data_IF_500939190315
#
_entry.id   IF_500939190315
#
_cell.length_a   1.000
_cell.length_b   1.000
_cell.length_c   1.000
_cell.angle_alpha   90.00
_cell.angle_beta   90.00
_cell.angle_gamma   90.00
#
_symmetry.space_group_name_H-M   'P 1'
#
loop_
_entity.id
_entity.type
_entity.pdbx_description
1 polymer ?
#
# COMPACT_ATOMS: atom_id res chain seq x y z
N UNK A 1 -12.88 20.37 -0.03
CA UNK A 1 -13.14 19.35 0.86
C UNK A 1 -12.35 18.51 0.93
N UNK A 2 -12.13 18.24 1.96
CA UNK A 2 -11.01 16.86 2.35
C UNK A 2 -11.78 15.68 2.09
N UNK A 3 -10.89 14.69 0.68
CA UNK A 3 -11.56 13.80 0.44
C UNK A 3 -10.58 12.58 -0.35
N UNK A 4 -9.65 12.84 0.18
CA UNK A 4 -8.56 11.76 0.07
C UNK A 4 -9.42 10.79 1.00
N UNK A 5 -8.74 9.35 0.07
CA UNK A 5 -9.01 8.16 1.01
C UNK A 5 -10.44 7.70 1.14
N UNK A 6 -10.97 9.24 0.71
CA UNK A 6 -12.46 8.56 0.43
C UNK A 6 -13.04 7.60 -0.80
N UNK A 7 -13.96 6.40 -0.21
CA UNK A 7 -14.37 5.94 -1.23
C UNK A 7 -16.44 6.42 -1.71
N UNK A 8 -16.18 5.99 -3.07
CA UNK A 8 -17.88 7.20 -3.25
C UNK A 8 -17.66 8.07 -4.69
N UNK A 9 -16.57 8.33 -4.81
CA UNK A 9 -16.21 9.30 -5.95
C UNK A 9 -15.22 10.80 -5.82
N UNK A 10 -14.72 10.63 -4.70
CA UNK A 10 -14.03 12.28 -4.22
C UNK A 10 -12.59 12.22 -4.13
N UNK A 11 -12.06 11.02 -4.03
CA UNK A 11 -10.66 10.97 -4.10
C UNK A 11 -10.01 11.31 -5.56
N UNK A 12 -10.50 12.37 -6.47
CA UNK A 12 -10.03 12.24 -7.62
C UNK A 12 -10.07 13.56 -8.13
N UNK A 13 -8.70 14.55 -8.74
CA UNK A 13 -9.00 15.10 -9.57
C UNK A 13 -8.56 15.33 -10.82
N UNK A 14 -8.87 15.90 -11.95
CA UNK A 14 -8.97 16.17 -13.48
C UNK A 14 -8.19 17.15 -13.71
N UNK A 15 -7.11 16.97 -14.52
CA UNK A 15 -5.89 17.91 -14.93
C UNK A 15 -5.93 18.20 -16.78
N UNK A 16 -6.00 18.87 -17.14
CA UNK A 16 -6.71 19.51 -18.18
C UNK A 16 -4.86 19.66 -18.94
N UNK A 17 -4.35 19.24 -20.19
CA UNK A 17 -3.44 19.52 -20.71
C UNK A 17 -2.84 20.56 -21.54
N UNK A 18 -3.35 21.39 -21.39
CA UNK A 18 -4.00 22.54 -22.52
C UNK A 18 -2.41 22.92 -23.00
N UNK A 19 -1.38 22.77 -22.45
CA UNK A 19 0.33 23.36 -23.12
C UNK A 19 0.93 22.08 -23.28
N UNK A 20 2.39 22.57 -23.00
CA UNK A 20 3.40 21.14 -23.44
C UNK A 20 4.45 21.52 -22.49
N UNK A 21 4.15 21.85 -20.93
CA UNK A 21 5.08 22.65 -20.05
C UNK A 21 4.57 21.93 -18.88
N UNK A 22 5.82 20.87 -18.46
CA UNK A 22 4.96 19.56 -17.61
C UNK A 22 5.19 20.51 -16.31
N UNK A 23 6.35 20.69 -15.69
CA UNK A 23 6.40 22.14 -14.90
C UNK A 23 4.70 22.58 -14.01
N UNK A 24 4.23 23.19 -15.55
CA UNK A 24 2.99 24.10 -15.31
C UNK A 24 1.80 22.85 -14.92
N UNK A 25 1.71 21.81 -15.37
CA UNK A 25 1.19 20.69 -15.64
C UNK A 25 0.76 20.12 -14.24
N UNK A 26 2.61 20.14 -14.01
CA UNK A 26 3.05 19.65 -12.50
C UNK A 26 2.02 20.43 -10.75
N UNK A 27 1.89 21.77 -11.32
CA UNK A 27 1.60 22.51 -10.08
C UNK A 27 -0.14 22.57 -10.17
N UNK A 28 -0.74 22.34 -11.50
CA UNK A 28 -2.25 21.69 -11.60
C UNK A 28 -2.48 20.40 -11.07
N UNK A 29 -1.60 19.54 -11.11
CA UNK A 29 -1.57 18.39 -10.34
C UNK A 29 -1.44 18.37 -8.91
N UNK A 30 -0.68 19.26 -8.21
CA UNK A 30 -0.38 19.87 -6.98
C UNK A 30 -1.63 20.83 -6.58
N UNK A 31 -2.37 21.10 -7.23
CA UNK A 31 -3.57 21.86 -6.67
C UNK A 31 -4.54 21.10 -6.52
N UNK A 32 -4.95 20.09 -7.71
CA UNK A 32 -6.09 19.13 -7.65
C UNK A 32 -5.73 17.98 -6.38
N UNK A 33 -4.49 18.10 -6.12
CA UNK A 33 -4.42 17.15 -5.30
C UNK A 33 -4.71 17.78 -4.03
N UNK A 34 -4.56 19.24 -3.64
CA UNK A 34 -4.02 19.82 -2.47
C UNK A 34 -6.20 19.86 -2.26
N UNK A 35 -6.60 20.25 -2.80
CA UNK A 35 -8.17 20.35 -2.86
C UNK A 35 -8.62 19.07 -2.16
N UNK A 36 -8.41 17.83 -2.93
CA UNK A 36 -8.07 16.30 -2.39
C UNK A 36 -7.88 16.30 -1.05
N UNK A 37 -6.46 16.52 -0.14
CA UNK A 37 -5.88 16.85 1.09
C UNK A 37 -7.37 18.28 1.47
N UNK A 38 -7.87 18.76 1.58
CA UNK A 38 -8.55 19.37 2.16
C UNK A 38 -8.46 20.86 2.00
N UNK A 39 -7.76 21.67 1.27
CA UNK A 39 -7.10 22.47 0.87
C UNK A 39 -7.58 23.58 0.28
N UNK A 40 -8.50 24.93 0.75
CA UNK A 40 -8.68 25.56 -0.23
C UNK A 40 -7.82 26.96 -0.95
N UNK A 41 -8.72 27.64 -1.88
CA UNK A 41 -7.66 28.83 -2.75
C UNK A 41 -7.26 29.64 -1.48
N UNK A 42 -5.83 30.18 -1.73
CA UNK A 42 -4.97 31.21 -1.65
C UNK A 42 -5.86 32.73 -1.74
N UNK A 43 -6.30 33.66 -1.51
CA UNK A 43 -6.70 35.17 -1.24
C UNK A 43 -5.68 36.19 -2.02
N UNK A 44 -4.11 35.14 -2.02
CA UNK A 44 -3.41 35.86 -3.00
C UNK A 44 -2.45 34.95 -3.93
N UNK A 45 -2.09 35.00 -4.76
CA UNK A 45 -1.35 35.04 -6.51
C UNK A 45 0.07 34.53 -5.74
N UNK A 46 0.40 33.94 -6.76
CA UNK A 46 1.61 32.72 -6.42
C UNK A 46 1.98 31.65 -5.73
N UNK A 47 0.90 31.13 -5.36
CA UNK A 47 1.27 30.09 -4.86
C UNK A 47 0.33 28.53 -5.02
N UNK A 48 0.56 27.69 -5.39
CA UNK A 48 0.20 25.98 -5.96
C UNK A 48 -1.62 26.05 -5.77
N UNK A 49 -1.81 26.65 -4.08
CA UNK A 49 -3.40 27.03 -3.92
C UNK A 49 -4.15 28.34 -4.82
N UNK A 50 -3.49 29.31 -5.28
CA UNK A 50 -3.97 30.40 -5.89
C UNK A 50 -5.17 29.89 -6.92
N UNK A 51 -6.27 30.50 -6.95
CA UNK A 51 -7.28 30.33 -7.87
C UNK A 51 -7.41 30.89 -9.47
N UNK A 52 -6.14 30.77 -9.66
CA UNK A 52 -5.77 30.97 -11.08
C UNK A 52 -4.46 30.99 -11.44
N UNK A 53 -4.01 30.07 -12.22
CA UNK A 53 -2.47 29.50 -13.02
C UNK A 53 -2.49 30.13 -14.03
N UNK A 54 -0.70 30.08 -14.34
CA UNK A 54 -0.70 30.69 -15.74
C UNK A 54 0.94 29.81 -16.08
N UNK A 55 0.40 29.40 -17.33
CA UNK A 55 1.91 28.71 -17.79
C UNK A 55 2.66 29.23 -18.23
N UNK A 56 3.03 30.80 -18.28
CA UNK A 56 3.90 31.50 -18.12
C UNK A 56 4.58 32.06 -16.49
N UNK A 57 3.96 32.15 -15.36
CA UNK A 57 4.08 31.53 -14.35
C UNK A 57 3.32 31.01 -13.66
N UNK A 58 3.94 30.07 -12.71
CA UNK A 58 3.76 28.55 -11.98
C UNK A 58 4.63 28.76 -11.04
N UNK A 59 4.02 28.04 -9.98
CA UNK A 59 4.56 28.19 -8.64
C UNK A 59 4.93 26.63 -8.21
N UNK A 60 5.81 26.32 -7.24
CA UNK A 60 6.26 25.11 -6.69
C UNK A 60 6.19 24.83 -5.21
N UNK A 61 5.83 26.21 -4.67
CA UNK A 61 5.42 26.39 -3.17
C UNK A 61 3.86 26.37 -2.59
N UNK A 62 3.50 25.93 -1.74
CA UNK A 62 2.53 26.31 -0.93
C UNK A 62 2.65 27.41 -0.04
N UNK A 63 1.50 28.37 0.06
CA UNK A 63 1.30 29.87 0.89
C UNK A 63 1.41 28.85 2.34
N UNK A 64 1.91 29.96 3.41
CA UNK A 64 1.69 29.51 5.00
C UNK A 64 0.47 29.37 5.43
N UNK A 65 -0.98 29.81 4.66
CA UNK A 65 -1.99 29.40 5.20
C UNK A 65 -2.16 27.92 4.71
N UNK A 66 -2.05 27.76 3.36
CA UNK A 66 -2.48 26.42 3.33
C UNK A 66 -1.09 25.37 3.82
N UNK A 67 0.02 25.28 4.18
CA UNK A 67 0.37 24.33 5.20
C UNK A 67 -0.07 24.33 6.67
N UNK A 68 -0.50 25.68 6.74
CA UNK A 68 -1.60 25.76 8.42
C UNK A 68 -2.59 24.78 8.27
N UNK A 69 -3.15 24.57 7.13
CA UNK A 69 -4.50 24.33 6.84
C UNK A 69 -3.93 22.78 6.55
N UNK A 70 -2.89 21.92 6.05
CA UNK A 70 -2.69 20.83 5.86
C UNK A 70 -2.36 20.18 7.34
N UNK A 71 -1.06 20.83 8.13
CA UNK A 71 -0.65 20.62 9.24
C UNK A 71 -1.85 20.75 10.23
N UNK A 72 -2.87 21.36 10.39
CA UNK A 72 -3.87 21.45 10.82
C UNK A 72 -5.57 20.27 10.93
N UNK A 73 -5.25 19.48 9.55
CA UNK A 73 -6.13 18.72 9.03
C UNK A 73 -6.23 17.17 9.45
N UNK A 74 -7.23 16.77 9.03
CA UNK A 74 -6.93 15.12 9.10
C UNK A 74 -6.02 14.20 8.50
N UNK A 75 -5.26 14.11 8.81
CA UNK A 75 -4.62 12.93 7.87
C UNK A 75 -5.17 11.94 7.38
N UNK A 76 -5.64 11.39 6.65
CA UNK A 76 -6.31 10.07 6.01
C UNK A 76 -5.66 9.18 6.35
N UNK A 77 -6.16 7.88 6.53
CA UNK A 77 -5.46 6.81 6.98
C UNK A 77 -4.53 6.21 5.86
N UNK A 78 -5.25 6.23 4.72
CA UNK A 78 -4.32 5.89 3.21
C UNK A 78 -3.08 5.89 3.03
N UNK A 79 -3.06 7.52 3.85
CA UNK A 79 -1.45 8.12 3.36
C UNK A 79 -0.11 8.06 4.22
N UNK A 80 -1.00 6.67 5.34
CA UNK A 80 0.73 6.35 5.92
C UNK A 80 1.24 5.10 5.50
N UNK A 81 0.66 4.48 4.54
CA UNK A 81 2.21 3.66 4.46
C UNK A 81 2.90 4.33 3.34
N UNK A 82 3.98 4.15 3.53
CA UNK A 82 5.04 4.82 2.18
C UNK A 82 5.17 3.28 1.61
N UNK A 83 4.39 3.33 0.57
CA UNK A 83 4.70 1.99 0.01
C UNK A 83 6.30 2.89 -1.33
N UNK A 84 7.12 2.33 -1.53
CA UNK A 84 7.84 2.67 -2.45
C UNK A 84 7.34 2.20 -3.48
N UNK A 85 6.47 3.26 -4.22
CA UNK A 85 6.21 2.84 -5.98
C UNK A 85 7.46 2.37 -6.89
N UNK A 86 7.85 1.96 -7.58
CA UNK A 86 9.02 1.86 -8.85
C UNK A 86 8.58 3.45 -9.40
N UNK A 87 8.74 4.04 -9.00
CA UNK A 87 8.78 6.02 -9.92
C UNK A 87 10.28 6.40 -10.14
N UNK A 88 10.64 5.10 -11.04
CA UNK A 88 12.49 5.69 -11.71
C UNK A 88 12.95 6.04 -10.37
N UNK A 89 13.94 5.04 -10.18
CA UNK A 89 15.01 5.39 -9.42
C UNK A 89 15.89 6.61 -9.90
N UNK A 90 15.80 7.63 -8.33
CA UNK A 90 16.26 8.80 -9.00
C UNK A 90 16.79 9.66 -7.31
N UNK A 91 17.81 9.86 -7.25
CA UNK A 91 18.59 10.18 -6.33
C UNK A 91 17.64 11.77 -6.43
N UNK A 92 17.60 11.99 -5.36
CA UNK A 92 17.03 13.55 -4.91
C UNK A 92 15.59 13.12 -5.11
N UNK A 93 14.90 12.22 -4.77
CA UNK A 93 13.55 12.22 -4.89
C UNK A 93 12.89 12.08 -3.19
N UNK A 94 14.03 11.66 -2.12
CA UNK A 94 13.87 11.56 -0.64
C UNK A 94 13.62 10.48 -0.10
N UNK A 95 13.61 9.36 -1.22
CA UNK A 95 13.60 7.89 -0.79
C UNK A 95 14.81 7.40 -1.03
N UNK A 96 15.30 6.41 -0.53
CA UNK A 96 16.78 5.68 -0.20
C UNK A 96 15.93 4.43 -0.89
N UNK A 97 16.53 4.80 -2.78
CA UNK A 97 16.25 3.50 -4.02
C UNK A 97 17.14 2.59 -3.60
N UNK A 98 17.14 1.67 -3.92
CA UNK A 98 18.30 0.07 -4.02
C UNK A 98 19.58 0.29 -5.11
N UNK A 99 20.43 0.93 -4.41
CA UNK A 99 21.89 1.22 -4.62
C UNK A 99 22.12 2.62 -4.17
N UNK A 100 21.60 3.14 -3.52
CA UNK A 100 21.56 4.56 -2.71
C UNK A 100 22.01 4.31 -1.22
N UNK A 101 22.81 5.62 -0.51
CA UNK A 101 22.72 5.19 0.80
C UNK A 101 22.32 6.11 1.90
N UNK A 102 21.94 7.25 0.66
CA UNK A 102 20.99 8.86 1.36
C UNK A 102 20.38 9.11 0.45
N UNK A 103 19.32 9.87 0.54
CA UNK A 103 18.85 10.57 -0.58
C UNK A 103 18.26 11.70 0.63
N UNK A 104 18.45 13.34 0.40
CA UNK A 104 18.37 14.47 1.48
C UNK A 104 17.04 14.80 0.52
N UNK A 105 15.97 14.56 -0.92
CA UNK A 105 15.12 15.31 -1.47
C UNK A 105 15.66 16.19 -2.53
N UNK A 106 15.38 17.21 -2.43
CA UNK A 106 15.64 18.41 -3.24
C UNK A 106 16.33 19.39 -1.98
N UNK A 107 16.82 18.74 -0.94
CA UNK A 107 18.04 19.33 0.23
C UNK A 107 18.66 19.66 0.27
N UNK A 108 20.06 20.33 1.00
CA UNK A 108 21.27 20.21 0.67
C UNK A 108 21.66 19.39 2.25
N UNK A 109 22.00 18.75 2.18
CA UNK A 109 22.58 17.80 3.10
C UNK A 109 24.10 17.72 3.31
N UNK A 110 25.02 18.00 4.59
CA UNK A 110 26.61 18.14 4.79
C UNK A 110 27.15 16.65 4.76
N UNK A 111 26.34 15.83 4.58
CA UNK A 111 26.66 14.48 5.61
C UNK A 111 26.41 13.51 3.53
N UNK A 112 25.37 14.31 2.79
CA UNK A 112 24.85 13.42 1.70
C UNK A 112 25.14 13.96 0.53
N UNK A 113 25.81 13.44 -0.56
CA UNK A 113 25.67 14.26 -2.01
C UNK A 113 25.85 12.86 -2.91
N UNK A 114 25.10 13.33 -3.65
CA UNK A 114 25.12 12.13 -5.19
C UNK A 114 23.95 11.06 -4.49
N UNK A 115 23.53 11.06 -3.18
CA UNK A 115 23.23 10.03 -2.72
C UNK A 115 23.96 8.69 -2.37
N UNK A 116 25.30 9.41 -1.47
CA UNK A 116 26.42 8.61 -1.10
C UNK A 116 26.34 9.44 0.18
N UNK A 117 27.05 8.64 1.22
CA UNK A 117 27.66 9.35 2.23
C UNK A 117 29.31 9.93 2.20
N UNK A 118 29.30 11.45 1.74
CA UNK A 118 30.36 10.98 1.29
C UNK A 118 31.69 11.95 2.33
N UNK A 119 31.19 12.32 3.77
CA UNK A 119 31.70 12.31 5.00
C UNK A 119 32.21 11.42 5.29
N UNK A 120 33.80 10.99 5.98
CA UNK A 120 34.03 10.67 6.75
C UNK A 120 33.63 10.60 8.94
N UNK A 121 33.56 11.68 8.78
CA UNK A 121 32.47 11.53 10.16
C UNK A 121 30.94 11.40 10.02
N UNK A 122 30.23 11.54 9.19
CA UNK A 122 28.78 10.78 9.06
C UNK A 122 28.56 9.55 8.14
N UNK A 123 27.45 8.73 9.34
CA UNK A 123 27.20 7.71 9.13
C UNK A 123 25.31 7.44 8.74
N UNK A 124 25.12 8.46 8.55
CA UNK A 124 24.02 9.03 8.07
C UNK A 124 24.00 10.23 7.26
N UNK A 125 22.70 10.39 6.30
CA UNK A 125 22.13 11.78 6.14
C UNK A 125 21.80 12.53 7.05
N UNK A 126 22.17 13.93 7.35
CA UNK A 126 20.75 14.66 8.66
C UNK A 126 19.17 14.23 8.95
N UNK A 127 19.13 14.55 6.86
CA UNK A 127 18.01 14.32 6.85
C UNK A 127 17.06 13.14 7.04
N UNK A 128 17.84 12.06 7.12
CA UNK A 128 17.06 10.81 7.79
C UNK A 128 17.10 11.37 9.73
N UNK A 129 15.36 10.67 9.76
CA UNK A 129 15.21 11.01 11.33
C UNK A 129 15.40 9.86 12.24
N UNK A 130 16.30 9.39 11.83
CA UNK A 130 17.54 8.75 13.68
C UNK A 130 18.83 9.04 13.06
N UNK A 131 19.02 10.51 12.24
CA UNK A 131 20.16 11.07 11.97
C UNK A 131 20.39 11.90 13.01
N UNK A 132 21.45 12.49 13.83
CA UNK A 132 21.89 13.39 14.69
C UNK A 132 23.41 14.00 14.00
N UNK A 133 23.42 15.33 13.36
CA UNK A 133 24.46 15.61 13.08
C UNK A 133 26.05 14.65 12.59
N UNK A 134 25.03 14.41 11.66
CA UNK A 134 25.81 12.90 10.95
C UNK A 134 25.93 11.83 11.49
N UNK A 135 25.12 11.38 12.79
CA UNK A 135 25.83 9.99 13.63
C UNK A 135 24.22 9.98 13.99
N UNK A 136 24.32 8.26 14.42
CA UNK A 136 22.59 7.70 14.56
C UNK A 136 22.71 8.12 16.05
N UNK A 137 21.26 8.69 16.28
CA UNK A 137 20.91 8.68 17.40
C UNK A 137 20.17 7.39 18.03
N UNK A 138 20.51 7.82 19.70
CA UNK A 138 20.71 6.12 20.63
C UNK A 138 19.49 5.57 20.34
N UNK A 139 19.84 3.87 20.93
CA UNK A 139 18.92 3.37 20.52
C UNK A 139 17.32 4.10 21.61
N UNK A 140 16.40 3.75 21.00
CA UNK A 140 15.10 3.92 21.90
C UNK A 140 14.61 5.35 21.91
N UNK A 141 15.60 6.83 21.20
CA UNK A 141 14.99 7.65 20.40
C UNK A 141 14.24 7.60 19.53
N UNK A 142 13.03 8.60 19.38
CA UNK A 142 11.81 8.43 18.87
C UNK A 142 11.96 8.88 17.86
N UNK A 143 11.83 8.30 16.51
CA UNK A 143 12.05 8.97 15.59
C UNK A 143 10.47 9.27 14.56
N UNK A 144 9.73 8.96 14.65
CA UNK A 144 8.14 9.06 14.56
C UNK A 144 7.39 9.28 15.46
N UNK A 145 6.71 10.10 16.37
CA UNK A 145 5.48 10.12 17.29
C UNK A 145 3.93 9.49 17.13
N UNK A 146 4.00 8.87 17.87
CA UNK A 146 2.58 7.91 17.33
C UNK A 146 1.34 9.52 17.48
N UNK A 147 0.44 9.07 16.42
CA UNK A 147 -0.58 10.05 16.12
C UNK A 147 -1.71 9.84 16.95
N UNK A 148 -2.50 8.92 17.29
CA UNK A 148 -3.13 8.63 18.77
C UNK A 148 -2.70 7.16 19.09
N UNK A 149 -2.54 7.68 21.16
CA UNK A 149 -1.67 6.41 21.49
C UNK A 149 -2.84 5.48 21.73
N UNK A 150 -4.30 5.21 20.67
CA UNK A 150 -5.05 4.26 20.88
C UNK A 150 -4.89 3.11 19.53
N UNK A 151 -4.26 3.76 18.65
CA UNK A 151 -3.93 2.94 16.91
C UNK A 151 -3.01 2.97 16.60
N UNK A 152 -2.05 3.96 16.79
CA UNK A 152 -0.43 3.94 16.59
C UNK A 152 0.20 3.80 17.82
N UNK A 153 1.83 3.61 17.15
CA UNK A 153 2.60 2.99 18.25
C UNK A 153 3.74 4.12 17.94
N UNK A 154 4.84 4.53 18.85
CA UNK A 154 6.04 4.93 17.80
C UNK A 154 7.13 4.46 17.90
N UNK A 155 7.79 4.69 16.89
CA UNK A 155 8.82 4.25 15.99
C UNK A 155 10.63 4.79 17.01
N UNK A 156 10.95 4.22 17.03
CA UNK A 156 12.21 4.18 17.77
C UNK A 156 13.51 3.91 16.71
N UNK A 157 14.18 4.65 17.07
CA UNK A 157 16.00 4.38 16.32
C UNK A 157 16.58 3.10 17.05
N UNK A 158 16.97 2.50 16.34
CA UNK A 158 17.43 1.13 16.52
C UNK A 158 19.48 1.30 17.35
N UNK A 159 19.95 2.60 16.95
CA UNK A 159 20.88 3.13 17.01
C UNK A 159 21.95 2.66 16.00
N UNK A 160 21.62 2.13 15.13
CA UNK A 160 22.80 1.66 14.40
C UNK A 160 22.02 2.05 12.78
N UNK A 161 20.97 2.73 12.58
CA UNK A 161 20.85 3.41 11.20
C UNK A 161 20.35 4.73 11.50
N UNK A 162 20.61 5.56 10.64
CA UNK A 162 20.02 6.92 10.56
C UNK A 162 18.30 6.87 10.19
N UNK A 163 18.05 5.77 9.66
CA UNK A 163 16.35 5.24 9.15
C UNK A 163 15.19 5.17 10.01
N UNK A 164 14.42 5.29 10.35
CA UNK A 164 13.52 5.14 11.15
C UNK A 164 12.70 4.24 10.28
N UNK A 165 12.59 2.72 11.66
CA UNK A 165 11.77 1.39 10.97
C UNK A 165 10.72 2.22 10.33
N UNK A 166 9.86 0.86 9.78
CA UNK A 166 8.72 0.96 8.98
C UNK A 166 7.59 1.31 9.82
N UNK A 167 6.25 2.11 9.71
CA UNK A 167 5.34 2.23 10.58
C UNK A 167 5.07 1.37 10.97
N UNK A 168 4.60 1.25 12.35
CA UNK A 168 3.35 -0.01 12.98
C UNK A 168 2.35 0.47 13.79
N UNK A 169 1.68 0.22 13.17
CA UNK A 169 0.34 0.24 13.92
C UNK A 169 -0.38 -0.77 14.87
N UNK A 170 -1.41 -0.43 15.48
CA UNK A 170 -2.15 -1.39 16.47
C UNK A 170 -2.83 -2.51 14.95
N UNK A 171 -3.60 -3.52 15.71
CA UNK A 171 -4.27 -4.43 14.88
C UNK A 171 -5.72 -4.02 14.07
N UNK A 172 -6.16 -3.80 13.08
CA UNK A 172 -7.27 -3.30 12.56
C UNK A 172 -8.32 -3.48 13.13
N UNK A 173 -8.84 -4.49 14.32
CA UNK A 173 -9.87 -4.72 14.86
C UNK A 173 -9.38 -4.14 16.61
N UNK A 174 -8.34 -3.13 16.66
CA UNK A 174 -8.23 -2.82 18.19
C UNK A 174 -9.32 -1.97 18.90
N UNK A 175 -10.23 -1.85 19.70
CA UNK A 175 -10.96 -0.57 20.43
C UNK A 175 -10.05 0.14 20.79
N UNK A 176 -11.23 1.38 19.97
CA UNK A 176 -10.52 2.61 20.54
C UNK A 176 -12.10 3.91 20.39
N UNK A 177 -11.85 4.77 20.77
CA UNK A 177 -12.94 6.01 20.66
C UNK A 177 -12.15 7.16 19.64
N UNK A 178 -13.43 6.84 19.22
CA UNK A 178 -13.49 7.89 17.80
C UNK A 178 -13.62 9.67 18.31
N UNK A 179 -13.25 10.54 17.44
CA UNK A 179 -13.48 11.90 17.75
C UNK A 179 -14.85 12.33 18.39
N UNK A 180 -16.06 11.97 18.24
CA UNK A 180 -17.36 12.28 18.45
C UNK A 180 -17.52 11.06 19.65
N UNK A 181 -16.21 10.46 20.85
CA UNK A 181 -16.39 9.90 22.03
C UNK A 181 -17.40 8.48 21.91
N UNK A 182 -17.56 8.15 20.28
CA UNK A 182 -18.16 6.51 20.65
C UNK A 182 -17.03 5.66 20.51
N UNK A 183 -17.32 4.73 20.44
CA UNK A 183 -16.76 3.34 20.69
C UNK A 183 -16.68 2.91 19.39
N UNK A 184 -15.37 2.12 19.34
CA UNK A 184 -14.84 2.06 17.21
C UNK A 184 -13.95 1.58 17.09
N UNK A 185 -13.14 1.04 16.10
CA UNK A 185 -11.96 0.20 15.89
C UNK A 185 -11.11 1.36 15.37
N UNK A 186 -9.45 0.45 15.33
CA UNK A 186 -8.22 1.17 14.66
C UNK A 186 -8.49 0.50 12.97
N UNK A 187 -7.92 1.17 12.33
CA UNK A 187 -7.57 1.08 11.15
C UNK A 187 -6.25 2.02 10.49
N UNK A 188 -5.28 0.95 10.03
CA UNK A 188 -3.99 1.85 9.63
C UNK A 188 -3.55 2.78 10.15
N UNK A 189 -3.40 2.54 11.72
CA UNK A 189 -2.81 3.66 12.53
C UNK A 189 -4.35 4.61 12.89
N UNK A 190 -5.38 4.82 12.45
CA UNK A 190 -6.17 5.63 12.70
C UNK A 190 -7.67 5.57 13.71
N UNK A 191 -8.19 5.50 14.62
CA UNK A 191 -8.98 5.40 14.73
C UNK A 191 -10.59 5.94 14.19
N UNK A 192 -10.71 4.83 13.06
CA UNK A 192 -11.79 5.26 12.80
C UNK A 192 -13.56 5.69 13.12
N UNK A 193 -13.74 6.67 12.31
CA UNK A 193 -15.13 6.75 12.88
C UNK A 193 -16.83 5.44 13.19
N UNK A 194 -16.77 5.12 14.24
CA UNK A 194 -17.95 4.41 14.39
C UNK A 194 -19.00 4.17 13.09
N UNK A 195 -19.79 3.61 13.02
CA UNK A 195 -20.99 3.38 12.01
C UNK A 195 -22.33 4.09 12.18
N UNK A 196 -22.21 4.53 13.53
CA UNK A 196 -23.38 5.74 13.96
C UNK A 196 -22.97 7.05 14.07
N UNK A 197 -21.72 6.93 14.38
CA UNK A 197 -20.78 8.28 13.76
C UNK A 197 -20.90 8.57 12.63
N UNK A 198 -21.05 8.12 11.35
CA UNK A 198 -20.82 7.82 10.13
C UNK A 198 -22.24 8.59 9.94
N UNK A 199 -23.19 7.94 10.26
CA UNK A 199 -24.43 7.92 10.00
C UNK A 199 -25.01 9.58 10.85
N UNK A 200 -24.15 10.12 11.59
CA UNK A 200 -24.30 11.29 12.66
C UNK A 200 -23.48 12.21 11.51
N UNK A 201 -22.36 12.13 10.96
CA UNK A 201 -21.49 13.38 10.60
C UNK A 201 -22.04 13.22 9.19
N UNK A 202 -22.87 12.11 8.20
CA UNK A 202 -22.69 12.05 7.30
C UNK A 202 -23.70 14.01 6.98
N UNK A 203 -23.09 14.67 6.32
CA UNK A 203 -23.68 15.34 4.96
C UNK A 203 -23.81 14.46 3.74
N UNK A 204 -24.72 13.71 4.29
CA UNK A 204 -24.65 12.54 2.55
C UNK A 204 -25.29 13.41 1.65
N UNK A 205 -24.00 13.26 0.31
CA UNK A 205 -24.04 13.11 -0.71
C UNK A 205 -25.70 13.33 -1.57
N UNK A 206 -26.77 14.38 -1.29
CA UNK A 206 -27.88 13.84 -1.33
C UNK A 206 -28.54 15.22 -0.37
N UNK A 207 -28.27 15.21 0.83
CA UNK A 207 -28.29 16.58 1.52
C UNK A 207 -28.79 17.80 1.18
N UNK A 208 -28.05 18.02 -0.04
CA UNK A 208 -28.66 18.99 -0.98
C UNK A 208 -30.10 18.73 -1.92
N UNK A 209 -30.93 17.61 -2.26
CA UNK A 209 -31.52 17.68 -2.43
C UNK A 209 -32.90 16.86 -2.11
N UNK A 210 -32.27 16.27 -0.56
CA UNK A 210 -33.52 16.22 0.49
C UNK A 210 -33.66 17.76 1.24
N UNK A 211 -34.85 18.09 1.20
CA UNK A 211 -35.13 19.48 1.60
C UNK A 211 -35.16 19.33 3.08
N UNK A 212 -35.00 20.79 3.74
CA UNK A 212 -34.60 20.72 5.12
C UNK A 212 -36.30 20.53 5.55
N UNK A 213 -36.95 19.67 5.22
CA UNK A 213 -38.51 19.50 5.75
C UNK A 213 -38.58 18.48 6.48
N UNK A 214 -38.20 17.41 6.66
CA UNK A 214 -38.54 15.96 6.74
C UNK A 214 -37.76 15.66 8.31
N UNK A 215 -36.77 16.72 8.75
CA UNK A 215 -36.10 15.91 9.87
C UNK A 215 -35.64 17.36 10.37
N UNK A 216 -35.85 17.76 11.39
CA UNK A 216 -35.18 19.10 12.30
C UNK A 216 -33.44 18.66 12.27
N UNK A 217 -32.60 19.58 12.56
CA UNK A 217 -31.33 19.30 12.36
C UNK A 217 -30.53 18.26 14.15
N UNK A 218 -31.67 18.57 15.40
CA UNK A 218 -31.63 17.91 16.66
C UNK A 218 -31.43 15.91 15.96
N UNK A 219 -31.58 15.31 14.91
CA UNK A 219 -31.99 13.82 14.87
C UNK A 219 -30.64 13.20 14.77
N UNK A 220 -30.23 13.08 16.04
CA UNK A 220 -28.65 11.87 15.87
C UNK A 220 -29.37 10.25 14.83
N UNK A 221 -29.08 10.35 13.64
CA UNK A 221 -29.12 9.27 12.37
C UNK A 221 -27.96 8.14 13.49
N UNK A 222 -28.14 7.69 13.17
CA UNK A 222 -27.06 5.95 14.07
C UNK A 222 -27.29 4.64 12.84
N UNK A 223 -26.42 4.08 12.76
CA UNK A 223 -26.81 2.66 11.75
C UNK A 223 -27.77 1.83 11.90
N UNK A 224 -27.89 1.45 11.23
CA UNK A 224 -29.48 0.19 11.00
C UNK A 224 -28.46 -1.25 11.51
N UNK A 225 -29.07 -1.63 12.84
CA UNK A 225 -28.49 -3.07 13.44
C UNK A 225 -28.26 -4.13 12.91
N UNK A 226 -29.04 -3.98 11.60
CA UNK A 226 -29.56 -5.94 11.22
C UNK A 226 -28.31 -5.50 9.59
N UNK A 227 -27.59 -4.07 9.46
CA UNK A 227 -26.90 -4.14 7.93
C UNK A 227 -25.62 -3.87 8.53
N UNK A 228 -24.88 -5.06 8.20
CA UNK A 228 -23.30 -4.75 8.01
C UNK A 228 -22.48 -4.87 7.28
N UNK A 229 -23.32 -4.62 5.87
CA UNK A 229 -23.17 -4.24 4.56
C UNK A 229 -21.42 -3.30 4.60
N UNK A 230 -20.81 -3.32 3.53
CA UNK A 230 -19.62 -2.73 3.50
C UNK A 230 -19.74 -2.19 2.02
N UNK A 231 -20.66 -2.45 0.78
CA UNK A 231 -21.24 -1.97 -0.05
C UNK A 231 -22.04 -0.76 0.16
N UNK A 232 -22.91 -0.24 1.38
CA UNK A 232 -23.49 1.14 1.61
C UNK A 232 -23.71 0.88 2.90
N UNK A 233 -23.62 2.00 3.49
CA UNK A 233 -23.81 2.37 4.99
C UNK A 233 -25.65 2.73 4.82
N UNK A 234 -26.29 1.61 5.65
CA UNK A 234 -27.62 2.29 5.83
C UNK A 234 -27.90 2.64 7.41
N UNK A 235 -28.54 4.18 7.58
CA UNK A 235 -28.85 4.93 8.81
C UNK A 235 -30.46 4.83 9.28
N UNK A 236 -30.61 4.96 10.24
CA UNK A 236 -32.17 5.70 10.49
C UNK A 236 -32.35 6.85 11.53
N UNK A 237 -33.16 7.45 11.73
CA UNK A 237 -33.84 8.19 12.48
C UNK A 237 -33.48 7.18 13.99
N UNK A 238 -33.21 7.90 15.38
CA UNK A 238 -33.08 7.67 16.55
C UNK A 238 -34.61 7.65 17.10
N UNK A 239 -35.81 8.11 16.14
CA UNK A 239 -36.89 7.86 16.81
C UNK A 239 -37.61 7.20 16.44
N UNK A 240 -37.22 6.16 15.44
CA UNK A 240 -38.58 5.13 14.19
C UNK A 240 -37.75 4.09 13.85
N UNK A 241 -38.00 2.63 14.54
CA UNK A 241 -36.90 1.41 13.80
C UNK A 241 -37.70 1.28 12.87
N UNK A 242 -38.07 1.48 11.73
CA UNK A 242 -38.52 1.41 10.68
C UNK A 242 -38.61 2.22 9.05
N UNK A 243 -36.87 2.49 9.03
CA UNK A 243 -36.14 3.59 8.20
C UNK A 243 -35.25 2.91 7.40
N UNK A 244 -34.35 1.74 7.68
CA UNK A 244 -33.20 1.19 7.15
C UNK A 244 -32.97 0.86 5.59
N UNK A 245 -34.41 0.86 4.83
CA UNK A 245 -34.35 1.01 3.72
C UNK A 245 -34.55 2.26 2.86
N UNK A 246 -34.49 2.99 3.25
CA UNK A 246 -34.24 4.54 2.56
C UNK A 246 -33.95 5.54 3.08
N UNK A 247 -32.76 5.44 4.15
CA UNK A 247 -31.77 6.73 4.30
C UNK A 247 -30.78 5.58 4.14
N UNK A 248 -29.89 5.90 3.26
CA UNK A 248 -28.13 5.39 2.57
C UNK A 248 -27.39 6.29 2.40
N UNK A 249 -26.38 6.24 2.73
CA UNK A 249 -25.46 6.88 2.91
C UNK A 249 -24.52 6.47 1.77
N UNK A 250 -23.12 7.17 1.45
CA UNK A 250 -21.57 6.00 0.80
C UNK A 250 -21.64 4.83 1.49
N UNK A 251 -20.91 4.12 0.65
CA UNK A 251 -20.11 2.84 1.50
C UNK A 251 -19.66 3.45 2.94
N UNK A 252 -19.12 2.59 4.07
CA UNK A 252 -18.88 2.58 5.10
C UNK A 252 -17.57 2.91 5.03
N UNK A 253 -17.09 3.74 5.73
CA UNK A 253 -15.16 4.49 5.64
C UNK A 253 -14.74 2.69 6.08
N UNK A 254 -13.49 2.76 4.58
CA UNK A 254 -12.87 1.04 5.25
C UNK A 254 -12.11 1.19 7.09
N UNK A 255 -12.19 -0.19 7.15
CA UNK A 255 -11.72 -0.49 9.06
C UNK A 255 -13.21 -0.51 9.39
N UNK A 256 -14.46 -0.20 8.94
CA UNK A 256 -16.08 -0.46 9.83
C UNK A 256 -16.19 -1.67 9.85
N UNK A 257 -16.52 -2.09 10.87
CA UNK A 257 -16.90 -3.48 11.33
C UNK A 257 -17.71 -4.24 10.56
N UNK A 258 -17.95 -5.17 10.19
CA UNK A 258 -19.00 -6.04 9.32
C UNK A 258 -19.49 -7.31 8.95
N UNK A 259 -20.34 -7.94 8.77
CA UNK A 259 -20.81 -9.06 8.85
C UNK A 259 -21.74 -10.01 7.44
N UNK A 260 -21.48 -9.05 6.43
CA UNK A 260 -21.70 -9.91 5.30
C UNK A 260 -23.50 -10.24 5.31
N UNK A 261 -24.21 -9.27 5.64
CA UNK A 261 -25.31 -9.78 5.94
C UNK A 261 -25.97 -10.20 7.38
N UNK A 262 -24.93 -10.81 7.91
CA UNK A 262 -25.01 -11.30 9.89
C UNK A 262 -24.75 -10.23 10.50
N UNK A 263 -25.09 -10.18 11.87
CA UNK A 263 -24.59 -9.56 12.80
C UNK A 263 -22.91 -9.24 12.79
N UNK A 264 -22.60 -7.60 13.36
CA UNK A 264 -21.05 -7.47 12.74
C UNK A 264 -20.53 -8.04 13.60
N UNK A 265 -19.63 -8.30 13.19
CA UNK A 265 -18.36 -9.33 13.67
C UNK A 265 -16.96 -8.07 13.26
N UNK A 266 -16.52 -8.02 14.55
CA UNK A 266 -14.88 -7.90 15.44
C UNK A 266 -13.82 -7.98 14.54
N UNK A 267 -14.20 -9.56 13.97
CA UNK A 267 -12.75 -9.86 13.26
C UNK A 267 -12.61 -9.34 11.95
N UNK A 268 -13.94 -8.94 11.32
CA UNK A 268 -14.07 -8.44 9.91
C UNK A 268 -14.17 -6.65 10.07
N UNK A 269 -13.60 -6.10 9.11
CA UNK A 269 -13.62 -4.70 8.40
C UNK A 269 -13.81 -5.17 7.15
N UNK A 270 -14.98 -3.60 6.76
CA UNK A 270 -14.88 -3.33 5.35
C UNK A 270 -13.46 -2.72 4.73
N UNK A 271 -13.29 -2.98 3.03
CA UNK A 271 -11.91 -2.75 2.52
C UNK A 271 -12.81 -3.18 1.51
N UNK A 272 -12.82 -1.65 0.52
CA UNK A 272 -12.64 -1.05 -0.76
C UNK A 272 -14.69 -2.23 -0.95
N UNK A 273 -15.51 -2.26 -0.24
CA UNK A 273 -16.63 -1.95 -0.53
C UNK A 273 -16.70 -3.81 0.27
N UNK A 274 -15.72 -4.48 0.39
CA UNK A 274 -16.06 -6.00 0.84
C UNK A 274 -15.65 -5.40 2.34
N UNK A 275 -16.19 -7.46 2.76
CA UNK A 275 -16.16 -7.22 4.53
C UNK A 275 -14.70 -8.44 4.09
N UNK A 276 -13.72 -7.96 4.26
CA UNK A 276 -12.75 -8.84 4.90
C UNK A 276 -12.06 -9.35 5.93
N UNK A 277 -11.37 -10.07 6.46
CA UNK A 277 -10.98 -10.28 7.98
C UNK A 277 -9.44 -9.20 8.24
N UNK A 278 -9.47 -8.48 9.50
CA UNK A 278 -8.95 -7.92 9.69
C UNK A 278 -7.60 -8.00 9.88
N UNK A 279 -6.72 -9.11 9.83
CA UNK A 279 -5.83 -9.57 10.00
C UNK A 279 -5.00 -9.37 8.43
N UNK A 280 -6.11 -9.56 7.52
CA UNK A 280 -5.45 -9.48 6.06
C UNK A 280 -6.13 -7.87 5.64
N UNK A 281 -6.53 -7.35 6.42
CA UNK A 281 -6.55 -5.92 5.49
C UNK A 281 -5.60 -4.61 6.20
N UNK A 282 -4.79 -5.07 6.61
CA UNK A 282 -3.66 -4.19 7.44
C UNK A 282 -2.42 -3.31 7.00
N UNK A 283 -2.48 -4.69 5.81
CA UNK A 283 -1.34 -4.55 4.64
C UNK A 283 -0.82 -5.00 3.38
N UNK A 284 -1.75 -4.82 2.97
CA UNK A 284 -1.56 -5.56 1.38
C UNK A 284 -2.80 -4.96 0.36
N UNK A 285 -2.57 -5.06 -1.20
CA UNK A 285 -2.96 -4.87 -1.99
C UNK A 285 -4.26 -6.28 -1.88
N UNK A 286 -5.48 -6.01 -2.94
CA UNK A 286 -6.94 -6.85 -2.80
C UNK A 286 -6.90 -7.01 -4.43
N UNK A 287 -6.61 -8.17 -4.69
CA UNK A 287 -7.50 -8.77 -6.02
C UNK A 287 -8.44 -9.32 -6.19
N UNK A 288 -9.80 -8.45 -6.55
CA UNK A 288 -11.20 -8.84 -6.15
C UNK A 288 -11.69 -9.56 -7.64
N UNK A 289 -12.04 -10.92 -8.01
CA UNK A 289 -12.54 -11.06 -9.00
C UNK A 289 -13.58 -10.82 -9.02
N UNK A 290 -14.59 -10.21 -10.29
CA UNK A 290 -16.22 -10.04 -10.73
C UNK A 290 -17.16 -10.85 -10.32
N UNK A 291 -17.47 -11.22 -8.92
CA UNK A 291 -18.66 -12.20 -8.71
C UNK A 291 -17.74 -12.40 -6.92
N UNK A 292 -17.07 -12.43 -6.60
CA UNK A 292 -16.08 -13.21 -5.32
C UNK A 292 -16.87 -11.88 -4.22
N UNK A 293 -17.43 -12.54 -3.22
CA UNK A 293 -17.83 -12.09 -1.76
C UNK A 293 -16.48 -11.68 -0.85
N UNK A 294 -15.57 -12.80 -1.22
CA UNK A 294 -14.23 -12.23 -0.46
C UNK A 294 -13.15 -12.40 -1.54
N UNK A 295 -12.54 -10.76 -1.46
CA UNK A 295 -10.98 -10.56 -2.00
C UNK A 295 -9.99 -11.19 -1.36
N UNK A 296 -9.19 -11.83 -1.96
CA UNK A 296 -7.86 -12.24 -1.93
C UNK A 296 -6.78 -11.32 -1.36
N UNK A 297 -5.71 -11.19 -0.81
CA UNK A 297 -4.42 -10.02 -0.71
C UNK A 297 -3.73 -10.45 -1.38
N UNK A 298 -2.87 -9.45 -2.27
CA UNK A 298 -1.94 -9.52 -2.92
C UNK A 298 -0.58 -9.91 -2.37
N UNK A 299 -0.01 -10.86 -1.78
CA UNK A 299 1.54 -11.25 -1.67
C UNK A 299 2.56 -10.95 -2.07
N UNK A 300 2.71 -9.65 -2.74
CA UNK A 300 4.09 -8.92 -3.77
C UNK A 300 5.44 -10.24 -2.90
N UNK A 301 5.41 -10.54 -1.70
CA UNK A 301 6.41 -11.02 -0.96
C UNK A 301 6.47 -12.40 -1.99
N UNK A 302 5.86 -13.44 -2.18
CA UNK A 302 5.52 -14.14 -2.54
C UNK A 302 6.39 -15.09 -3.93
N UNK A 303 5.94 -13.35 -4.59
CA UNK A 303 6.26 -13.83 -6.26
C UNK A 303 7.56 -13.70 -6.49
N UNK A 304 8.63 -13.10 -5.42
CA UNK A 304 9.74 -12.89 -5.71
C UNK A 304 10.75 -14.03 -5.28
N UNK A 305 10.27 -15.29 -4.61
CA UNK A 305 10.79 -16.27 -3.91
C UNK A 305 10.23 -17.77 -4.33
N UNK A 306 9.41 -18.08 -5.13
CA UNK A 306 9.49 -19.23 -5.72
C UNK A 306 10.82 -19.84 -6.44
N UNK A 307 11.15 -20.61 -5.58
CA UNK A 307 12.28 -21.64 -6.12
C UNK A 307 12.74 -21.97 -7.63
N UNK A 308 12.30 -21.62 -8.67
CA UNK A 308 12.08 -21.96 -10.14
C UNK A 308 13.57 -22.66 -10.20
N UNK A 309 14.66 -22.42 -9.57
CA UNK A 309 15.57 -22.79 -9.67
C UNK A 309 15.77 -24.10 -8.75
N UNK A 310 15.25 -24.80 -7.97
CA UNK A 310 14.64 -25.94 -7.46
C UNK A 310 14.21 -26.65 -8.62
N UNK A 311 13.19 -26.30 -9.24
CA UNK A 311 12.67 -27.04 -9.68
C UNK A 311 13.80 -27.25 -11.13
N UNK A 312 14.34 -26.24 -11.77
CA UNK A 312 15.24 -26.52 -12.66
C UNK A 312 16.56 -27.13 -12.59
N UNK A 313 17.02 -27.60 -11.58
CA UNK A 313 18.26 -27.87 -11.19
C UNK A 313 17.62 -29.36 -10.71
N UNK A 314 16.65 -29.68 -10.56
CA UNK A 314 15.80 -31.39 -10.27
C UNK A 314 15.69 -31.58 -12.07
N UNK A 315 14.76 -31.02 -12.62
CA UNK A 315 15.12 -31.32 -14.04
C UNK A 315 16.28 -31.80 -14.99
N UNK A 316 17.44 -30.74 -14.28
CA UNK A 316 18.57 -31.02 -15.07
C UNK A 316 19.56 -32.12 -14.50
N UNK A 317 19.34 -32.67 -12.81
CA UNK A 317 19.58 -33.73 -12.34
C UNK A 317 19.02 -34.83 -12.85
N UNK A 318 17.72 -35.11 -13.25
CA UNK A 318 17.00 -36.15 -13.87
C UNK A 318 17.31 -36.34 -15.16
N UNK A 319 16.97 -35.60 -15.77
CA UNK A 319 17.83 -35.36 -17.51
C UNK A 319 19.14 -36.11 -17.89
N UNK A 320 20.47 -35.82 -16.59
CA UNK A 320 21.93 -36.30 -16.69
C UNK A 320 22.06 -37.38 -16.32
N UNK A 321 20.99 -38.01 -15.40
CA UNK A 321 21.07 -38.91 -14.71
C UNK A 321 20.65 -40.08 -15.61
N UNK A 322 19.07 -40.09 -16.94
CA UNK A 322 18.84 -40.66 -17.46
C UNK A 322 19.81 -40.93 -19.03
N UNK A 323 20.60 -40.01 -19.06
CA UNK A 323 21.36 -39.80 -20.36
C UNK A 323 22.75 -40.80 -20.31
N UNK A 324 22.76 -40.68 -18.86
CA UNK A 324 23.75 -41.51 -18.34
C UNK A 324 23.59 -42.78 -18.32
N UNK A 325 22.45 -43.09 -18.13
CA UNK A 325 21.93 -45.12 -17.90
C UNK A 325 21.79 -45.10 -19.19
N UNK A 326 21.37 -44.24 -20.29
CA UNK A 326 21.06 -45.09 -21.47
C UNK A 326 22.52 -44.90 -22.44
N UNK A 327 23.73 -44.10 -22.36
CA UNK A 327 24.95 -44.77 -22.73
C UNK A 327 25.34 -45.61 -22.18
N UNK A 328 25.06 -45.97 -20.83
CA UNK A 328 25.49 -47.28 -20.11
C UNK A 328 25.09 -48.38 -21.05
N UNK A 329 23.70 -48.20 -20.89
CA UNK A 329 22.61 -49.56 -22.02
C UNK A 329 23.34 -49.71 -23.34
N UNK A 330 23.41 -48.48 -23.74
CA UNK A 330 24.34 -48.78 -25.23
C UNK A 330 25.71 -49.02 -24.96
N UNK A 331 26.15 -49.07 -24.27
CA UNK A 331 27.85 -49.43 -24.07
C UNK A 331 27.93 -51.23 -23.85
N UNK A 332 26.78 -51.59 -23.37
CA UNK A 332 26.65 -52.71 -22.94
C UNK A 332 25.67 -54.00 -24.00
N UNK A 333 25.53 -52.94 -24.65
CA UNK A 333 24.53 -53.23 -25.95
C UNK A 333 25.58 -53.89 -27.27
N UNK A 334 26.66 -52.52 -27.17
CA UNK A 334 27.11 -52.95 -28.49
C UNK A 334 28.56 -53.90 -27.71
N UNK A 335 29.29 -54.23 -26.52
CA UNK A 335 29.69 -55.49 -25.80
C UNK A 335 29.04 -56.60 -25.94
N UNK A 336 27.45 -57.16 -26.08
CA UNK A 336 27.04 -58.14 -26.70
C UNK A 336 26.89 -58.12 -28.20
N UNK A 337 26.79 -57.14 -28.73
CA UNK A 337 27.07 -57.54 -30.21
C UNK A 337 28.48 -57.59 -30.22
N UNK A 338 29.57 -57.62 -30.04
CA UNK A 338 30.62 -58.02 -30.03
C UNK A 338 30.80 -59.47 -30.50
N UNK A 339 30.36 -60.62 -29.41
CA UNK A 339 30.31 -61.43 -28.63
C UNK A 339 29.51 -62.64 -30.24
N UNK A 340 29.67 -62.87 -31.17
CA UNK A 340 29.67 -63.73 -31.87
C UNK A 340 30.65 -64.52 -32.42
N UNK A 341 30.88 -65.84 -32.54
CA UNK A 341 32.27 -66.30 -32.53
C UNK A 341 32.60 -66.88 -34.46
N UNK A 342 33.91 -66.78 -34.29
CA UNK A 342 34.39 -66.99 -35.47
C UNK A 342 34.57 -68.74 -35.63
N UNK A 343 33.68 -68.89 -36.67
CA UNK A 343 34.11 -70.65 -36.89
C UNK A 343 35.16 -70.56 -38.14
N UNK A 344 36.06 -71.91 -37.93
CA UNK A 344 37.03 -71.84 -38.80
C UNK A 344 36.93 -72.28 -40.31
N UNK A 345 37.97 -72.14 -40.83
CA UNK A 345 38.25 -72.73 -42.37
C UNK A 345 39.42 -73.18 -42.51
N UNK A 346 39.30 -74.81 -42.33
CA UNK A 346 40.61 -75.70 -42.15
C UNK A 346 41.52 -75.25 -43.75
N UNK A 347 42.50 -75.57 -44.05
CA UNK A 347 42.92 -75.66 -44.98
C UNK A 347 44.29 -76.73 -44.99
N UNK A 348 43.99 -78.16 -45.30
CA UNK A 348 44.61 -79.62 -45.19
C UNK A 348 44.61 -80.18 -46.70
N UNK A 349 45.79 -80.86 -47.10
CA UNK A 349 46.61 -81.70 -45.91
C UNK A 349 47.90 -81.99 -47.21
N UNK A 350 48.52 -83.10 -46.78
CA UNK A 350 50.43 -83.34 -47.77
C UNK A 350 51.36 -82.62 -48.03
N UNK A 351 52.30 -83.39 -47.89
CA UNK A 351 52.77 -84.96 -47.90
C UNK A 351 54.09 -85.17 -48.00
N UNK A 352 54.45 -86.33 -47.06
CA UNK A 352 55.76 -87.24 -47.22
C UNK A 352 55.51 -88.74 -46.69
N UNK A 353 55.69 -89.35 -47.05
CA UNK A 353 55.80 -90.46 -48.54
C UNK A 353 55.69 -91.94 -48.61
N UNK A 354 54.88 -92.29 -49.67
CA UNK A 354 55.40 -94.15 -49.95
C UNK A 354 54.10 -93.80 -51.31
#
# INVERSE_FOLDING_TARGET
>A
MDTVCKEGNNAVGVVESTTRIPSYHAQIFAHELGHNLGLAHDDRKGFIMSPSSSSWSYSTEFSPSSTSAFNNGHMAACLSSSRQLPLGKTCGNGFIDPGEECDPGLQSDDCCESCKIVRPRCRCANSEACCDNGQYKKKGSVCRSSRNTQCDVPETCSGQSGHCPEDVFLPSSNMCTDWMGAASNCYLGVCILSRDGQCSSANVPGSASLTKAEFPIDVKARSCPTTSLCSRLHCRSSSEDRSCDQLWSNAPNDGSPCGNNGPIDSSRVCVSGYCVESTIASNKTFTCNSGDAICVADDLSLIAQRPVWSTIISVVVASVLILSFLLCACALCNRRRGAQPRNSSQNHIQMQAA
#
